data_IF_165229822667
#
_entry.id   IF_165229822667
#
_cell.length_a   1.000
_cell.length_b   1.000
_cell.length_c   1.000
_cell.angle_alpha   90.00
_cell.angle_beta   90.00
_cell.angle_gamma   90.00
#
_symmetry.space_group_name_H-M   'P 1'
#
loop_
_entity.id
_entity.type
_entity.pdbx_description
1 polymer ?
#
# COMPACT_ATOMS: atom_id res chain seq x y z
N UNK A 1 11.79 -18.43 -10.28
CA UNK A 1 11.92 -16.79 -10.54
C UNK A 1 11.37 -16.38 -9.44
N UNK A 2 11.93 -15.03 -8.69
CA UNK A 2 10.94 -14.43 -7.63
C UNK A 2 10.15 -13.30 -8.17
N UNK A 3 8.82 -13.80 -7.40
CA UNK A 3 7.59 -12.78 -8.17
C UNK A 3 7.29 -11.82 -7.11
N UNK A 4 7.06 -10.54 -7.75
CA UNK A 4 6.47 -9.38 -7.31
C UNK A 4 5.50 -9.06 -7.66
N UNK A 5 4.44 -8.16 -6.89
CA UNK A 5 3.38 -8.12 -6.78
C UNK A 5 3.71 -6.14 -6.85
N UNK A 6 3.15 -5.42 -7.71
CA UNK A 6 3.50 -3.90 -7.86
C UNK A 6 1.85 -3.30 -8.13
N UNK A 7 1.27 -2.69 -6.61
CA UNK A 7 -0.47 -2.14 -7.02
C UNK A 7 0.67 -0.80 -7.80
N UNK A 8 -0.84 -0.41 -8.58
CA UNK A 8 -0.60 1.45 -9.08
C UNK A 8 0.44 1.16 -10.38
N UNK A 9 1.05 -0.32 -10.96
CA UNK A 9 2.12 0.09 -11.62
C UNK A 9 1.65 0.28 -12.98
N UNK A 10 0.52 1.32 -13.51
CA UNK A 10 0.24 1.46 -15.15
C UNK A 10 0.60 3.28 -15.24
N UNK A 11 1.41 3.23 -14.28
CA UNK A 11 2.05 5.64 -14.26
C UNK A 11 2.79 5.55 -12.92
N UNK A 12 3.17 6.19 -13.09
CA UNK A 12 3.80 7.14 -11.89
C UNK A 12 5.46 6.24 -11.78
N UNK A 13 5.78 6.42 -10.57
CA UNK A 13 6.44 5.91 -9.76
C UNK A 13 6.54 4.38 -9.48
N UNK A 14 5.50 3.57 -9.47
CA UNK A 14 4.84 2.31 -10.25
C UNK A 14 5.22 1.96 -11.22
N UNK A 15 4.66 2.51 -11.96
CA UNK A 15 5.44 2.21 -13.16
C UNK A 15 7.26 1.95 -13.79
N UNK A 16 7.97 2.69 -13.07
CA UNK A 16 9.16 2.56 -13.07
C UNK A 16 10.00 1.37 -12.04
N UNK A 17 9.08 1.17 -11.02
CA UNK A 17 9.33 0.25 -9.97
C UNK A 17 9.50 -1.12 -10.90
N UNK A 18 8.07 -1.34 -11.65
CA UNK A 18 7.41 -2.42 -12.07
C UNK A 18 8.62 -3.06 -13.36
N UNK A 19 8.87 -1.86 -14.21
CA UNK A 19 9.59 -2.25 -15.37
C UNK A 19 11.41 -2.59 -14.64
N UNK A 20 11.97 -1.76 -13.92
CA UNK A 20 13.16 -2.27 -12.96
C UNK A 20 12.99 -3.39 -12.35
N UNK A 21 11.97 -3.89 -11.56
CA UNK A 21 11.95 -5.16 -11.44
C UNK A 21 12.42 -6.42 -11.86
N UNK A 22 11.67 -5.89 -13.94
CA UNK A 22 11.44 -6.92 -14.52
C UNK A 22 12.83 -7.01 -15.20
N UNK A 23 13.40 -5.68 -15.43
CA UNK A 23 14.83 -5.86 -15.74
C UNK A 23 15.78 -6.96 -14.67
N UNK A 24 15.55 -6.62 -13.64
CA UNK A 24 16.32 -7.77 -12.82
C UNK A 24 15.79 -8.66 -12.81
N UNK A 25 14.77 -9.21 -13.99
CA UNK A 25 14.49 -11.10 -13.99
C UNK A 25 13.33 -11.14 -12.81
N UNK A 26 13.02 -10.23 -12.23
CA UNK A 26 11.51 -10.60 -11.12
C UNK A 26 10.60 -10.72 -12.36
N UNK A 27 9.29 -11.68 -11.77
CA UNK A 27 8.06 -12.04 -12.52
C UNK A 27 7.06 -10.95 -12.00
N UNK A 28 7.21 -10.06 -12.81
CA UNK A 28 5.84 -8.83 -12.28
C UNK A 28 4.84 -9.46 -12.47
N UNK A 29 3.93 -9.11 -11.15
CA UNK A 29 2.74 -9.03 -12.04
C UNK A 29 2.41 -7.46 -11.32
N UNK A 30 1.29 -6.60 -12.62
CA UNK A 30 1.66 -5.18 -12.24
C UNK A 30 -0.40 -4.99 -12.28
N UNK A 31 -0.38 -4.28 -11.09
CA UNK A 31 -1.93 -4.04 -10.97
C UNK A 31 -2.17 -2.99 -11.50
N UNK A 32 -2.89 -2.12 -11.93
CA UNK A 32 -3.82 -0.92 -12.13
C UNK A 32 -4.87 -1.07 -12.86
N UNK A 33 -5.68 -0.07 -13.01
CA UNK A 33 -7.13 0.34 -13.55
C UNK A 33 -7.13 0.69 -15.29
N UNK A 34 -6.13 0.91 -15.79
CA UNK A 34 -6.68 1.62 -17.20
C UNK A 34 -5.57 0.39 -18.16
N UNK A 35 -6.79 -0.11 -18.67
CA UNK A 35 -6.08 -1.70 -19.94
C UNK A 35 -5.32 -0.91 -20.91
N UNK A 36 -5.16 0.21 -21.70
CA UNK A 36 -4.41 0.35 -22.47
C UNK A 36 -3.14 0.69 -21.83
N UNK A 37 -2.88 1.51 -20.99
CA UNK A 37 -1.53 1.69 -20.26
C UNK A 37 -0.97 0.06 -19.42
N UNK A 38 -1.75 -0.73 -18.96
CA UNK A 38 -1.31 -2.30 -18.43
C UNK A 38 -0.82 -2.90 -19.57
N UNK A 39 -1.72 -3.15 -20.51
CA UNK A 39 -0.98 -3.68 -21.38
C UNK A 39 0.12 -3.15 -22.43
N UNK A 40 0.31 -1.74 -22.37
CA UNK A 40 1.59 -1.29 -22.77
C UNK A 40 2.91 -1.34 -21.64
N UNK A 41 2.39 -1.11 -20.94
CA UNK A 41 3.48 -1.92 -19.87
C UNK A 41 3.98 -3.19 -20.02
N UNK A 42 2.89 -4.33 -20.05
CA UNK A 42 3.15 -5.68 -20.02
C UNK A 42 3.55 -5.81 -21.55
N UNK A 43 3.77 -4.70 -22.81
CA UNK A 43 4.66 -5.38 -23.77
C UNK A 43 5.74 -4.92 -23.84
N UNK A 44 6.52 -3.64 -22.82
CA UNK A 44 7.92 -3.14 -23.09
C UNK A 44 8.45 -3.85 -21.94
N UNK A 45 7.85 -4.26 -20.17
CA UNK A 45 8.65 -5.18 -19.91
C UNK A 45 8.53 -6.68 -19.29
N UNK A 46 7.58 -6.86 -19.87
CA UNK A 46 6.87 -8.63 -19.90
C UNK A 46 6.60 -9.08 -18.73
N UNK A 47 6.08 -7.97 -18.26
CA UNK A 47 5.25 -7.79 -16.75
C UNK A 47 3.80 -8.65 -17.15
N UNK A 48 2.95 -9.09 -16.55
CA UNK A 48 1.44 -9.52 -16.12
C UNK A 48 0.75 -8.41 -15.80
N UNK A 49 -0.07 -8.16 -16.84
CA UNK A 49 -1.10 -7.13 -16.12
C UNK A 49 -2.46 -7.38 -15.73
N UNK A 50 -2.47 -7.12 -14.51
CA UNK A 50 -3.61 -7.25 -13.63
C UNK A 50 -4.92 -6.21 -13.49
N UNK A 51 -5.59 -6.29 -14.03
CA UNK A 51 -6.80 -4.96 -13.82
C UNK A 51 -7.55 -5.00 -12.76
N UNK A 52 -7.57 -4.20 -11.73
CA UNK A 52 -8.67 -3.74 -10.94
C UNK A 52 -8.96 -2.62 -10.54
N UNK A 53 -10.02 -2.01 -9.67
CA UNK A 53 -10.14 -1.18 -9.27
C UNK A 53 -10.33 -0.57 -7.88
N UNK A 54 -9.21 -0.90 -7.21
CA UNK A 54 -9.00 -0.74 -5.37
C UNK A 54 -10.01 0.31 -4.77
N UNK A 55 -11.05 0.88 -5.81
CA UNK A 55 -11.80 2.17 -5.06
C UNK A 55 -13.03 1.20 -4.47
N UNK A 56 -13.29 -0.08 -4.87
CA UNK A 56 -14.10 -1.27 -4.46
C UNK A 56 -13.63 -2.42 -3.55
N UNK A 57 -14.06 -2.77 -2.33
CA UNK A 57 -13.16 -3.85 -1.60
C UNK A 57 -13.60 -5.50 -2.48
N UNK A 58 -14.48 -5.55 -2.98
CA UNK A 58 -14.73 -6.94 -3.92
C UNK A 58 -13.99 -6.84 -5.22
N UNK A 59 -13.29 -5.77 -5.98
CA UNK A 59 -12.05 -5.61 -6.63
C UNK A 59 -10.84 -6.01 -6.68
N UNK A 60 -10.80 -5.70 -4.84
CA UNK A 60 -9.55 -5.74 -4.36
C UNK A 60 -9.46 -7.14 -4.16
N UNK A 61 -10.75 -8.29 -3.51
CA UNK A 61 -10.87 -9.68 -3.29
C UNK A 61 -10.77 -10.06 -4.86
N UNK A 62 -11.36 -10.01 -5.83
CA UNK A 62 -11.23 -10.17 -6.90
C UNK A 62 -9.23 -10.28 -7.64
N UNK A 63 -8.49 -8.99 -6.99
CA UNK A 63 -7.25 -9.12 -7.70
C UNK A 63 -6.31 -10.26 -6.98
N UNK A 64 -6.99 -10.33 -5.09
CA UNK A 64 -6.28 -11.26 -5.04
C UNK A 64 -6.43 -12.13 -5.36
N UNK A 65 -7.52 -13.02 -5.89
CA UNK A 65 -7.50 -14.55 -7.00
C UNK A 65 -6.85 -14.11 -8.04
N UNK A 66 -6.97 -13.45 -8.45
CA UNK A 66 -6.00 -13.38 -10.16
C UNK A 66 -4.85 -13.26 -9.74
N UNK A 67 -3.67 -13.09 -8.48
CA UNK A 67 -2.49 -13.08 -7.85
C UNK A 67 -2.23 -14.43 -7.58
N UNK A 68 -4.09 -15.30 -7.02
CA UNK A 68 -3.27 -16.51 -6.31
C UNK A 68 -3.51 -17.24 -7.46
N UNK A 69 -3.91 -16.80 -8.69
CA UNK A 69 -4.04 -17.97 -10.08
C UNK A 69 -2.72 -17.79 -10.99
N UNK A 70 -2.28 -16.64 -11.34
CA UNK A 70 -0.78 -16.51 -11.68
C UNK A 70 0.12 -16.92 -10.96
N UNK A 71 0.35 -17.20 -9.30
CA UNK A 71 1.85 -17.78 -9.14
C UNK A 71 1.45 -18.50 -8.00
N UNK A 72 2.29 -19.31 -7.39
CA UNK A 72 2.31 -20.25 -6.21
C UNK A 72 3.32 -19.52 -5.04
N UNK A 73 3.90 -18.59 -5.74
CA UNK A 73 4.96 -17.89 -4.34
C UNK A 73 4.99 -16.27 -4.75
N UNK A 74 4.85 -15.23 -3.79
CA UNK A 74 4.77 -14.08 -3.32
C UNK A 74 5.85 -13.62 -2.61
N UNK A 75 7.39 -13.21 -3.87
CA UNK A 75 8.29 -13.03 -2.46
C UNK A 75 8.57 -11.01 -1.70
N UNK A 76 7.37 -10.32 -3.40
CA UNK A 76 7.38 -9.41 -2.70
C UNK A 76 6.23 -8.60 -3.61
N UNK A 77 5.61 -7.70 -2.34
CA UNK A 77 3.99 -7.49 -2.31
C UNK A 77 4.73 -5.51 -2.00
N UNK A 78 4.53 -4.87 -3.01
CA UNK A 78 4.16 -3.05 -3.20
C UNK A 78 2.52 -2.78 -2.82
N UNK A 79 2.56 -2.31 -2.36
CA UNK A 79 1.16 -1.73 -2.15
C UNK A 79 1.70 -0.15 -2.46
N UNK A 80 1.19 0.59 -3.81
CA UNK A 80 1.74 1.38 -3.98
C UNK A 80 0.42 2.36 -4.96
N UNK A 81 -0.33 1.62 -5.30
CA UNK A 81 -1.63 2.20 -5.38
C UNK A 81 -1.78 3.60 -4.88
N UNK A 82 -2.78 4.47 -5.31
CA UNK A 82 -3.30 5.44 -4.21
C UNK A 82 -3.76 6.56 -5.14
N UNK A 83 -4.08 7.48 -4.60
CA UNK A 83 -4.44 8.78 -4.50
C UNK A 83 -4.16 10.06 -4.42
N UNK A 84 -3.95 11.44 -4.72
CA UNK A 84 -3.94 12.52 -4.18
C UNK A 84 -4.94 13.18 -3.35
N UNK A 85 -4.40 14.11 -2.64
CA UNK A 85 -5.26 15.38 -1.79
C UNK A 85 -6.39 16.09 -2.46
N UNK A 86 -6.26 15.95 -3.90
CA UNK A 86 -6.93 16.82 -5.22
C UNK A 86 -8.02 15.42 -5.62
N UNK A 87 -9.08 15.32 -5.42
CA UNK A 87 -9.64 14.25 -6.34
C UNK A 87 -10.44 14.35 -7.46
N UNK A 88 -10.81 13.65 -8.39
CA UNK A 88 -11.48 14.36 -10.19
C UNK A 88 -12.68 15.35 -9.70
N UNK A 89 -13.46 15.47 -8.55
CA UNK A 89 -14.27 16.22 -7.93
C UNK A 89 -14.00 16.94 -7.12
N UNK A 90 -14.36 17.83 -6.76
CA UNK A 90 -14.31 18.63 -5.51
C UNK A 90 -15.80 17.66 -4.26
N UNK A 91 -14.77 18.52 -3.19
CA UNK A 91 -15.72 17.79 -2.06
C UNK A 91 -15.06 16.18 -1.83
N UNK A 92 -16.03 15.95 -0.77
CA UNK A 92 -16.03 14.50 -0.09
C UNK A 92 -16.28 13.48 -1.12
N UNK A 93 -15.61 12.32 -1.83
CA UNK A 93 -15.84 11.44 -2.36
C UNK A 93 -16.10 10.03 -1.42
N UNK A 94 -16.87 9.15 -2.06
CA UNK A 94 -16.58 7.66 -1.50
C UNK A 94 -16.59 6.26 -2.32
N UNK A 95 -16.28 5.59 -1.59
CA UNK A 95 -15.72 4.46 -2.12
C UNK A 95 -17.10 3.37 -2.95
N UNK A 96 -16.99 2.58 -3.65
CA UNK A 96 -18.17 1.28 -3.90
C UNK A 96 -18.95 1.15 -2.67
N UNK A 97 -18.26 0.76 -1.84
CA UNK A 97 -18.82 0.41 -0.34
C UNK A 97 -19.06 1.56 0.70
N UNK A 98 -19.14 2.58 0.51
CA UNK A 98 -19.45 4.23 1.52
C UNK A 98 -18.37 4.68 2.05
N UNK A 99 -16.53 4.08 1.90
CA UNK A 99 -15.87 4.62 2.79
C UNK A 99 -15.88 5.53 1.94
N UNK A 100 -14.76 6.83 2.71
CA UNK A 100 -13.92 8.16 2.18
C UNK A 100 -13.30 7.44 1.06
N UNK A 101 -13.01 8.04 0.23
CA UNK A 101 -12.22 7.33 -1.22
C UNK A 101 -10.82 7.20 -0.90
N UNK A 102 -10.28 8.19 -0.47
CA UNK A 102 -8.42 8.42 0.19
C UNK A 102 -7.97 7.19 1.00
N UNK A 103 -9.33 7.31 2.02
CA UNK A 103 -9.04 5.84 3.18
C UNK A 103 -9.34 4.76 2.37
N UNK A 104 -10.51 4.60 1.45
CA UNK A 104 -10.44 3.39 1.17
C UNK A 104 -9.11 2.71 0.14
N UNK A 105 -9.40 3.43 -1.26
CA UNK A 105 -8.17 3.56 -1.97
C UNK A 105 -6.42 3.81 -1.57
N UNK A 106 -5.90 4.56 -0.87
CA UNK A 106 -4.58 4.41 -0.56
C UNK A 106 -4.35 3.47 1.25
N UNK A 107 -5.15 3.10 1.66
CA UNK A 107 -5.53 2.46 3.02
C UNK A 107 -5.97 1.14 2.67
N UNK A 108 -7.05 1.03 2.54
CA UNK A 108 -8.10 -0.40 3.21
C UNK A 108 -7.64 -1.29 2.05
N UNK A 109 -7.70 -0.52 0.61
CA UNK A 109 -7.18 -1.78 -0.30
C UNK A 109 -6.35 -2.88 0.40
N UNK A 110 -4.68 -1.90 0.18
CA UNK A 110 -3.84 -2.15 0.82
C UNK A 110 -3.66 -2.99 2.25
N UNK A 111 -4.84 -3.16 2.99
CA UNK A 111 -4.66 -3.76 4.05
C UNK A 111 -5.68 -5.03 3.94
N UNK A 112 -6.63 -5.10 2.93
CA UNK A 112 -7.22 -6.08 2.21
C UNK A 112 -6.29 -7.03 1.85
N UNK A 113 -5.83 -6.60 0.37
CA UNK A 113 -5.22 -6.83 -0.28
C UNK A 113 -3.67 -7.61 0.47
N UNK A 114 -3.34 -7.15 1.81
CA UNK A 114 -2.14 -7.83 2.24
C UNK A 114 -2.42 -9.10 2.92
N UNK A 115 -4.16 -8.92 4.02
CA UNK A 115 -4.26 -9.96 4.58
C UNK A 115 -4.56 -11.38 3.39
N UNK A 116 -5.37 -10.89 2.18
CA UNK A 116 -5.66 -12.05 1.21
C UNK A 116 -4.42 -12.92 0.99
N UNK A 117 -3.26 -12.19 0.58
CA UNK A 117 -1.86 -13.02 0.20
C UNK A 117 -1.33 -13.04 0.76
N UNK A 118 -1.85 -12.98 2.44
CA UNK A 118 -0.43 -12.93 3.81
C UNK A 118 0.03 -14.97 3.29
N UNK A 119 -1.10 -15.56 3.12
CA UNK A 119 -0.70 -16.96 2.92
C UNK A 119 0.14 -17.69 1.71
N UNK A 120 0.44 -16.67 0.72
CA UNK A 120 1.21 -17.04 -0.33
C UNK A 120 2.62 -16.69 -0.13
N UNK A 121 2.42 -15.02 0.38
CA UNK A 121 3.63 -14.27 1.29
C UNK A 121 4.40 -15.08 2.24
N UNK A 122 3.81 -15.85 3.10
CA UNK A 122 4.51 -16.97 3.99
C UNK A 122 4.96 -18.08 3.68
N UNK A 123 4.16 -18.57 2.65
CA UNK A 123 4.55 -19.84 1.73
C UNK A 123 6.24 -19.30 0.88
N UNK A 124 6.47 -17.92 0.69
CA UNK A 124 7.62 -17.62 0.00
C UNK A 124 8.72 -16.95 0.65
N UNK A 125 8.75 -17.03 2.15
CA UNK A 125 9.58 -16.75 3.04
C UNK A 125 11.30 -16.67 2.61
N UNK A 126 12.08 -16.31 2.02
CA UNK A 126 12.48 -14.75 3.16
C UNK A 126 11.59 -13.75 1.76
N UNK A 127 10.34 -13.14 2.63
CA UNK A 127 9.77 -12.02 1.62
C UNK A 127 9.69 -10.90 2.30
N UNK A 128 9.53 -9.93 1.46
CA UNK A 128 9.19 -7.90 1.78
C UNK A 128 7.77 -7.42 1.56
N UNK A 129 6.94 -6.83 2.29
CA UNK A 129 6.34 -6.23 2.20
C UNK A 129 6.56 -4.41 2.16
N UNK A 130 6.03 -4.22 0.98
CA UNK A 130 6.24 -2.04 1.14
C UNK A 130 5.07 -1.28 0.95
N UNK A 131 5.32 -0.89 1.70
CA UNK A 131 3.90 0.66 1.72
C UNK A 131 3.96 1.52 1.47
N UNK A 132 3.89 1.92 0.16
CA UNK A 132 4.42 2.95 -0.30
C UNK A 132 3.35 4.68 0.76
N UNK A 133 3.84 5.43 1.49
CA UNK A 133 3.18 6.40 2.64
C UNK A 133 3.50 7.15 1.68
N UNK A 134 3.77 8.23 2.88
CA UNK A 134 3.82 10.03 2.40
C UNK A 134 4.28 10.25 3.28
N UNK A 135 5.53 11.88 3.21
CA UNK A 135 5.33 12.58 4.62
C UNK A 135 4.19 13.67 4.81
N UNK A 136 3.27 13.81 3.87
CA UNK A 136 2.07 14.44 4.45
C UNK A 136 1.44 13.36 5.42
N UNK A 137 1.62 13.24 7.10
CA UNK A 137 1.48 12.53 7.81
C UNK A 137 0.16 13.54 8.94
N UNK A 138 -1.27 12.90 9.21
CA UNK A 138 -2.07 13.81 10.03
C UNK A 138 -2.48 12.75 10.88
N UNK A 139 -2.49 12.54 12.56
CA UNK A 139 -2.66 11.68 13.30
C UNK A 139 -4.62 11.61 12.89
N UNK A 140 -5.13 10.30 12.60
CA UNK A 140 -6.27 9.50 12.70
C UNK A 140 -7.17 10.12 14.04
N UNK A 141 -8.42 11.20 13.40
CA UNK A 141 -9.68 11.12 14.35
C UNK A 141 -10.11 9.73 14.14
N UNK A 142 -10.52 9.07 15.48
CA UNK A 142 -11.16 7.98 15.40
C UNK A 142 -12.50 7.63 15.54
N UNK A 143 -12.92 9.45 15.92
CA UNK A 143 -14.33 9.65 15.87
C UNK A 143 -15.13 9.77 15.03
N UNK A 144 -14.56 10.14 13.57
CA UNK A 144 -14.66 10.43 12.59
C UNK A 144 -13.84 10.23 11.68
N UNK A 145 -13.26 8.64 10.98
CA UNK A 145 -12.62 8.40 10.27
C UNK A 145 -12.54 8.41 9.08
N UNK A 146 -13.78 8.81 8.33
CA UNK A 146 -14.60 8.73 6.91
C UNK A 146 -14.94 10.35 6.95
N UNK A 147 -14.56 11.01 7.73
CA UNK A 147 -14.58 12.40 7.59
C UNK A 147 -15.62 12.92 7.17
N UNK A 148 -16.88 12.62 7.85
CA UNK A 148 -18.16 13.09 7.67
C UNK A 148 -18.37 14.28 7.85
N UNK A 149 -17.58 15.14 8.75
CA UNK A 149 -17.65 16.64 9.46
C UNK A 149 -16.40 17.44 8.53
N UNK A 150 -16.40 18.49 8.28
CA UNK A 150 -14.90 19.21 8.23
C UNK A 150 -14.39 18.77 7.34
N UNK A 151 -14.81 18.20 6.16
CA UNK A 151 -14.05 17.49 4.89
C UNK A 151 -12.57 18.04 4.52
N UNK A 152 -11.79 17.67 4.40
CA UNK A 152 -10.96 18.10 3.74
C UNK A 152 -10.03 17.33 3.14
N UNK A 153 -9.56 17.81 1.43
CA UNK A 153 -8.78 16.31 0.98
C UNK A 153 -7.27 15.98 1.23
N UNK A 154 -6.63 17.13 2.22
CA UNK A 154 -5.64 16.78 2.34
C UNK A 154 -5.97 16.41 3.51
N UNK A 155 -6.30 16.65 4.42
CA UNK A 155 -7.00 15.66 5.71
C UNK A 155 -7.07 14.44 5.20
N UNK A 156 -7.97 14.14 4.59
CA UNK A 156 -8.58 12.44 4.07
C UNK A 156 -6.95 12.12 3.42
N UNK A 157 -6.64 12.82 2.91
CA UNK A 157 -4.98 11.86 2.28
C UNK A 157 -3.92 11.64 3.61
N UNK A 158 -3.34 13.31 4.31
CA UNK A 158 -2.86 12.84 5.00
C UNK A 158 -3.02 11.61 6.46
N UNK A 159 -4.20 11.52 6.95
CA UNK A 159 -4.62 10.55 7.69
C UNK A 159 -4.65 9.07 6.61
N UNK A 160 -4.85 8.77 5.52
CA UNK A 160 -5.12 7.37 5.01
C UNK A 160 -3.29 7.07 4.72
N UNK A 161 -2.19 7.64 4.56
CA UNK A 161 -1.07 7.82 4.73
C UNK A 161 -0.21 7.43 5.95
N UNK A 162 -0.85 8.17 7.37
CA UNK A 162 -0.51 7.78 8.56
C UNK A 162 -1.11 6.51 8.78
N UNK A 163 -2.26 6.03 8.32
CA UNK A 163 -3.02 4.71 8.42
C UNK A 163 -1.84 3.44 7.78
N UNK A 164 -1.68 3.88 6.97
CA UNK A 164 -0.78 2.96 5.91
C UNK A 164 1.19 2.58 7.22
N UNK A 165 1.41 3.94 7.74
CA UNK A 165 2.50 3.54 8.64
C UNK A 165 1.84 2.58 9.82
N UNK A 166 0.38 3.12 10.47
CA UNK A 166 -0.08 2.55 11.33
C UNK A 166 0.44 0.98 10.77
N UNK A 167 -0.61 0.66 9.92
CA UNK A 167 -0.30 -1.06 9.85
C UNK A 167 0.28 -1.56 9.34
N UNK A 168 2.35 -0.57 8.82
CA UNK A 168 2.99 -1.46 8.60
C UNK A 168 3.86 -2.09 9.65
N UNK A 169 3.51 -0.47 10.74
CA UNK A 169 4.36 -1.19 11.99
C UNK A 169 3.96 -2.18 12.86
N UNK A 170 2.25 -2.25 12.83
CA UNK A 170 1.45 -3.52 13.65
C UNK A 170 1.68 -4.63 12.50
N UNK A 171 1.89 -4.98 11.61
CA UNK A 171 2.42 -6.08 10.50
C UNK A 171 3.23 -6.52 10.71
N UNK A 172 4.10 -5.75 10.94
CA UNK A 172 5.54 -6.45 11.57
C UNK A 172 5.89 -6.83 12.73
N UNK A 173 4.90 -6.41 13.85
CA UNK A 173 4.99 -6.74 15.01
C UNK A 173 4.37 -8.19 14.68
N UNK A 174 3.38 -8.69 13.95
CA UNK A 174 2.65 -9.37 13.82
C UNK A 174 3.27 -10.47 12.88
N UNK A 175 3.87 -10.37 12.10
CA UNK A 175 5.32 -11.55 10.82
C UNK A 175 6.45 -11.26 11.73
N UNK A 176 6.91 -11.27 12.99
CA UNK A 176 8.25 -11.19 13.82
C UNK A 176 8.34 -12.84 13.75
N UNK A 177 9.59 -12.92 13.08
CA UNK A 177 9.83 -14.64 13.55
C UNK A 177 9.85 -15.16 12.87
N UNK A 178 8.77 -14.69 11.34
CA UNK A 178 8.55 -15.79 9.75
C UNK A 178 9.55 -15.37 8.80
N UNK A 179 10.37 -14.98 9.06
CA UNK A 179 11.34 -14.10 7.79
C UNK A 179 10.77 -13.60 6.77
N UNK A 180 9.70 -12.39 7.39
CA UNK A 180 8.79 -11.52 6.11
C UNK A 180 8.98 -10.24 7.18
N UNK A 181 9.67 -9.36 5.93
CA UNK A 181 9.45 -8.28 6.45
C UNK A 181 8.67 -6.91 6.25
N UNK A 182 7.91 -5.85 7.15
CA UNK A 182 7.35 -5.10 6.30
C UNK A 182 7.97 -3.59 6.56
N UNK A 183 7.99 -2.66 5.65
CA UNK A 183 8.37 -1.35 5.34
C UNK A 183 7.53 -0.65 5.16
N UNK A 184 7.65 1.10 5.34
CA UNK A 184 6.89 2.16 4.53
C UNK A 184 8.06 3.21 4.39
N UNK A 185 7.54 4.13 3.13
CA UNK A 185 8.22 5.04 2.74
C UNK A 185 7.80 6.30 2.36
N UNK A 186 7.91 7.49 2.67
CA UNK A 186 7.89 8.46 1.37
C UNK A 186 8.59 8.54 0.43
N UNK A 187 7.88 8.21 -0.71
CA UNK A 187 9.02 7.54 -2.09
C UNK A 187 10.01 9.35 -2.17
N UNK A 188 9.28 10.40 -2.33
CA UNK A 188 9.65 11.33 -2.68
C UNK A 188 8.99 12.90 -2.79
N UNK A 189 9.13 14.24 -2.38
CA UNK A 189 7.93 15.05 -2.75
C UNK A 189 8.14 15.72 -3.75
N UNK A 190 6.64 16.10 -4.31
CA UNK A 190 6.26 15.88 -5.02
C UNK A 190 6.89 15.41 -6.76
N UNK A 191 7.31 14.27 -6.70
CA UNK A 191 7.62 14.12 -7.95
C UNK A 191 6.19 14.15 -9.51
N UNK A 192 7.30 14.24 -10.26
CA UNK A 192 6.94 14.65 -11.54
C UNK A 192 5.75 12.97 -12.00
N UNK A 193 4.26 13.14 -11.60
CA UNK A 193 3.58 12.15 -11.76
C UNK A 193 2.36 12.85 -12.19
N UNK A 194 1.72 11.98 -12.88
CA UNK A 194 0.07 12.17 -13.48
C UNK A 194 -0.92 13.28 -11.91
N UNK A 195 -0.95 12.84 -11.04
CA UNK A 195 -1.22 12.98 -9.53
C UNK A 195 -1.00 14.45 -9.27
N UNK A 196 0.37 14.74 -9.13
CA UNK A 196 1.03 15.72 -8.32
C UNK A 196 0.60 17.21 -9.71
N UNK A 197 0.86 16.91 -11.15
CA UNK A 197 0.15 17.80 -12.23
C UNK A 197 -1.05 17.89 -11.89
N UNK A 198 -2.31 16.53 -11.58
CA UNK A 198 -3.63 17.03 -11.51
C UNK A 198 -3.34 18.35 -10.26
N UNK A 199 -3.16 17.89 -9.25
CA UNK A 199 -2.95 18.56 -7.95
C UNK A 199 -2.78 20.35 -8.56
N UNK A 200 -2.23 20.30 -9.07
CA UNK A 200 -1.63 22.21 -10.23
C UNK A 200 -0.23 22.47 -9.11
N UNK A 201 0.26 21.23 -8.45
CA UNK A 201 1.42 21.65 -7.78
C UNK A 201 2.84 21.35 -9.05
N UNK A 202 3.59 22.40 -8.47
CA UNK A 202 4.65 21.79 -9.03
C UNK A 202 5.78 21.03 -8.46
N UNK A 203 6.05 20.01 -9.78
CA UNK A 203 6.74 18.99 -9.75
C UNK A 203 8.26 19.32 -9.41
N UNK A 204 8.50 18.73 -8.11
CA UNK A 204 9.85 19.14 -6.96
C UNK A 204 11.07 17.76 -7.65
N UNK A 205 10.75 16.87 -7.75
CA UNK A 205 11.34 15.50 -7.75
C UNK A 205 11.04 14.61 -8.84
N UNK A 206 12.07 13.95 -9.29
CA UNK A 206 11.76 12.82 -10.86
C UNK A 206 10.96 11.95 -10.24
N UNK A 207 10.25 10.98 -10.96
CA UNK A 207 10.18 9.62 -10.50
C UNK A 207 10.70 8.59 -10.27
N UNK A 208 12.05 8.91 -10.84
CA UNK A 208 13.20 7.80 -10.58
C UNK A 208 13.91 8.05 -9.41
N UNK A 209 14.15 9.60 -8.18
CA UNK A 209 14.41 9.29 -7.04
C UNK A 209 13.26 8.66 -6.27
N UNK A 210 11.77 8.78 -6.30
CA UNK A 210 10.83 8.34 -6.07
C UNK A 210 11.35 6.47 -6.45
N UNK A 211 11.28 6.05 -6.76
CA UNK A 211 11.83 4.67 -7.34
C UNK A 211 12.84 4.28 -6.83
N UNK A 212 14.07 4.63 -6.54
CA UNK A 212 15.17 4.64 -6.23
C UNK A 212 14.99 3.84 -4.68
N UNK A 213 14.34 5.01 -4.06
CA UNK A 213 13.48 4.81 -2.70
C UNK A 213 12.33 3.46 -2.22
N UNK A 214 11.93 3.34 -3.15
CA UNK A 214 11.18 1.92 -3.45
C UNK A 214 11.85 0.71 -3.22
N UNK A 215 12.53 1.16 -4.23
CA UNK A 215 13.56 -0.43 -4.77
C UNK A 215 14.90 -0.23 -3.67
N UNK A 216 15.18 0.32 -2.74
CA UNK A 216 16.14 0.32 -2.03
C UNK A 216 14.83 -0.65 -0.74
N UNK A 217 14.04 -0.68 -0.55
CA UNK A 217 13.23 -1.45 0.79
C UNK A 217 13.02 -2.78 -0.10
N UNK A 218 12.55 -2.77 -1.32
CA UNK A 218 12.19 -3.87 -2.05
C UNK A 218 13.23 -4.64 -2.68
N UNK A 219 14.44 -4.64 -2.57
CA UNK A 219 15.40 -5.39 -3.20
C UNK A 219 17.01 -4.79 -2.09
N UNK A 220 17.47 -4.06 -1.61
CA UNK A 220 18.12 -4.01 -1.04
C UNK A 220 18.79 -4.81 0.40
N UNK A 221 19.92 -5.45 0.23
CA UNK A 221 20.24 -6.86 0.96
C UNK A 221 20.59 -6.07 2.62
N UNK A 222 20.91 -4.43 2.37
CA UNK A 222 21.22 -3.94 3.82
C UNK A 222 19.76 -3.33 4.84
N UNK A 223 18.88 -4.11 4.24
CA UNK A 223 17.57 -3.92 5.03
C UNK A 223 17.20 -5.52 5.12
N UNK A 224 18.05 -6.38 4.70
CA UNK A 224 17.50 -7.93 5.36
C UNK A 224 17.11 -7.99 6.87
N UNK A 225 16.11 -8.55 7.02
CA UNK A 225 15.56 -8.67 8.37
C UNK A 225 15.57 -7.39 9.53
N UNK A 226 15.39 -6.37 8.85
CA UNK A 226 14.91 -5.32 9.71
C UNK A 226 13.25 -4.85 8.55
N UNK A 227 12.18 -4.49 9.86
CA UNK A 227 11.08 -4.64 9.82
C UNK A 227 10.57 -3.42 10.28
N UNK A 228 9.39 -3.17 10.74
CA UNK A 228 8.29 -2.07 10.86
C UNK A 228 9.48 -0.46 10.95
N UNK A 229 9.61 -0.02 10.03
CA UNK A 229 10.96 0.81 9.74
C UNK A 229 9.55 1.85 8.92
N UNK A 230 9.98 3.33 9.11
CA UNK A 230 8.98 4.41 8.02
C UNK A 230 10.48 5.15 7.60
N UNK A 231 10.29 5.30 6.12
CA UNK A 231 11.84 5.81 5.33
C UNK A 231 11.01 7.05 4.90
N UNK A 232 11.92 8.56 4.74
CA UNK A 232 12.09 9.74 4.74
C UNK A 232 12.92 9.55 2.98
N UNK A 233 12.24 9.25 1.84
CA UNK A 233 13.37 8.87 0.68
C UNK A 233 14.09 7.42 1.15
N UNK A 234 15.65 7.60 1.45
CA UNK A 234 16.77 6.91 1.39
C UNK A 234 17.30 6.83 2.59
N UNK A 235 16.06 7.33 4.11
CA UNK A 235 16.73 7.25 5.26
C UNK A 235 15.93 7.04 5.85
N UNK A 236 16.21 6.23 7.09
CA UNK A 236 15.06 5.73 8.04
C UNK A 236 14.96 7.38 8.75
N UNK A 237 13.62 7.25 9.52
CA UNK A 237 12.82 8.61 9.77
C UNK A 237 11.84 7.90 11.20
N UNK A 238 11.65 9.01 11.94
CA UNK A 238 10.31 9.17 12.62
C UNK A 238 9.16 9.71 11.71
N UNK A 239 7.80 8.64 12.09
CA UNK A 239 6.84 9.05 11.47
C UNK A 239 6.08 10.33 12.54
N UNK A 240 4.96 10.45 12.47
CA UNK A 240 3.74 10.87 13.42
C UNK A 240 3.94 10.33 14.62
N UNK A 241 3.71 10.80 15.70
CA UNK A 241 3.78 9.90 17.17
C UNK A 241 2.64 8.99 16.72
N UNK A 242 1.86 9.34 16.27
CA UNK A 242 0.29 8.43 16.74
C UNK A 242 0.65 6.92 16.36
N UNK A 243 1.77 7.11 14.93
CA UNK A 243 2.50 5.76 14.70
C UNK A 243 2.50 4.95 15.53
N UNK A 244 3.52 5.03 16.55
CA UNK A 244 4.09 4.73 17.69
C UNK A 244 3.23 4.62 18.84
N UNK A 245 1.75 4.71 19.10
CA UNK A 245 1.16 4.59 19.97
C UNK A 245 0.64 3.13 19.41
N UNK A 246 0.32 2.00 20.56
CA UNK A 246 -0.20 0.93 20.78
C UNK A 246 -1.52 0.84 20.49
N UNK A 247 -2.32 1.44 21.04
CA UNK A 247 -3.60 1.68 20.99
C UNK A 247 -4.33 2.41 20.02
N UNK A 248 -3.64 3.02 19.29
CA UNK A 248 -4.08 3.72 17.89
C UNK A 248 -4.00 2.64 17.17
N UNK A 249 -2.59 1.88 16.84
CA UNK A 249 -2.98 0.89 16.25
C UNK A 249 -3.52 -0.39 16.05
N UNK A 250 -4.24 -0.70 17.57
CA UNK A 250 -5.17 -1.41 17.77
C UNK A 250 -6.12 -1.52 17.80
N UNK A 251 -6.88 -0.49 17.75
CA UNK A 251 -7.80 0.67 16.93
C UNK A 251 -7.67 0.69 15.62
N UNK A 252 -7.22 0.91 14.83
CA UNK A 252 -7.13 1.03 13.14
C UNK A 252 -7.24 -0.21 12.96
N UNK A 253 -6.78 -1.42 13.50
CA UNK A 253 -6.32 -2.47 13.11
C UNK A 253 -8.49 -3.44 13.54
N UNK A 254 -8.51 -2.68 14.36
CA UNK A 254 -9.88 -3.32 14.73
C UNK A 254 -10.69 -2.59 13.47
N UNK A 255 -10.90 -1.42 13.25
CA UNK A 255 -12.09 -1.10 12.62
C UNK A 255 -11.57 -1.31 11.45
N UNK A 256 -10.08 -1.57 10.80
CA UNK A 256 -9.86 -2.52 9.41
C UNK A 256 -10.30 -3.65 9.27
N UNK A 257 -10.40 -4.59 10.03
CA UNK A 257 -10.88 -5.71 10.09
C UNK A 257 -12.47 -5.49 9.77
N UNK A 258 -13.21 -4.92 10.57
CA UNK A 258 -14.56 -4.59 10.78
C UNK A 258 -14.59 -4.08 9.23
N UNK A 259 -14.10 -3.35 8.58
CA UNK A 259 -14.79 -2.70 7.20
C UNK A 259 -14.36 -3.97 5.91
N UNK A 260 -13.52 -4.07 6.07
CA UNK A 260 -13.08 -5.27 5.13
C UNK A 260 -13.84 -6.45 5.68
N UNK A 261 -14.42 -6.69 6.27
CA UNK A 261 -15.06 -8.28 6.48
C UNK A 261 -14.28 -9.25 6.84
N UNK A 262 -12.85 -9.03 7.58
CA UNK A 262 -12.04 -10.02 7.56
C UNK A 262 -11.96 -10.82 8.77
N UNK A 263 -12.98 -10.35 9.79
CA UNK A 263 -12.92 -10.60 11.21
C UNK A 263 -13.26 -12.32 11.26
N UNK A 264 -13.35 -12.98 10.38
CA UNK A 264 -13.38 -14.49 10.80
C UNK A 264 -11.86 -14.85 10.03
N UNK A 265 -11.66 -14.26 9.23
CA UNK A 265 -10.37 -15.17 8.45
C UNK A 265 -8.52 -15.17 9.50
N UNK A 266 -8.81 -14.60 10.71
CA UNK A 266 -7.41 -14.18 11.17
C UNK A 266 -7.74 -15.87 12.42
N UNK A 267 -6.75 -16.24 12.77
CA UNK A 267 -6.76 -17.09 14.01
C UNK A 267 -7.13 -16.42 15.20
N UNK A 268 -7.58 -17.25 16.46
CA UNK A 268 -8.34 -16.73 17.67
C UNK A 268 -7.29 -16.55 18.59
N UNK A 269 -6.37 -14.96 17.99
CA UNK A 269 -5.39 -14.82 19.34
C UNK A 269 -6.08 -13.84 20.56
N UNK A 270 -7.14 -13.73 20.27
CA UNK A 270 -8.00 -12.68 21.37
C UNK A 270 -9.31 -12.89 21.25
N UNK A 271 -9.79 -14.03 22.30
CA UNK A 271 -11.06 -14.64 21.98
C UNK A 271 -10.41 -14.45 24.16
N UNK A 272 -11.78 -13.84 24.81
CA UNK A 272 -11.75 -13.38 26.42
C UNK A 272 -12.44 -14.54 26.34
N UNK A 273 -11.55 -15.13 27.35
CA UNK A 273 -11.77 -16.60 28.06
C UNK A 273 -13.66 -15.98 28.58
N UNK A 274 -14.61 -16.88 28.31
CA UNK A 274 -15.79 -16.93 28.19
C UNK A 274 -16.08 -17.56 29.55
N UNK A 275 -16.11 -16.36 30.77
CA UNK A 275 -16.33 -16.54 32.09
C UNK A 275 -18.04 -17.55 32.52
#
# INVERSE_FOLDING_TARGET
MKTALVTGATDGVGRVVATRLAAQGWRVLAHGRNQARGEQLARESGATFLKADLSALAEGRRLAELVKNETAGLQLLINNAGIGSVGDRPGRQESADGHELRFAVNYLAGFLLTHLLLPLVKASAPARIVNVSSAGQQAIDFDDVMLTRGYSGVRAYCQSKLAQILFTIDLAEELKGSGISANCLHPSTYMNTTMVRQSGTTPMSSVETGADAIMQLAVSPKLEGRSGLYFNVMNEARPDAQASDPKARAQLRKLSLELTGLRHALPDRERPARS
#
